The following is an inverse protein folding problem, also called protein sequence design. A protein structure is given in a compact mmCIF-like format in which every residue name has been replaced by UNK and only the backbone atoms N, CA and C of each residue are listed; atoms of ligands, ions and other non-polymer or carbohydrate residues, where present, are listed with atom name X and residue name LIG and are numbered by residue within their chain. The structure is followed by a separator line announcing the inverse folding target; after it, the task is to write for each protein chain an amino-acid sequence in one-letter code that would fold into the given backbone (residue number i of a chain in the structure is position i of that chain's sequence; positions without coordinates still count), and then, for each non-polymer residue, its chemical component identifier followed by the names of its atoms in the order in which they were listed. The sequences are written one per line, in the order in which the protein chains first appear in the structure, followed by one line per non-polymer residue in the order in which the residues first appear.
data_IF_123802593379
#
_entry.id   IF_123802593379
#
_cell.length_a   1.000
_cell.length_b   1.000
_cell.length_c   1.000
_cell.angle_alpha   90.00
_cell.angle_beta   90.00
_cell.angle_gamma   90.00
#
_symmetry.space_group_name_H-M   'P 1'
#
loop_
_entity.id
_entity.type
_entity.pdbx_description
1 polymer ?
#
# COMPACT_ATOMS: atom_id res chain seq x y z
N UNK A 1 -11.07 -0.97 -16.58
CA UNK A 1 -12.36 -0.31 -17.09
C UNK A 1 -13.63 -0.09 -15.50
N UNK A 2 -12.85 -1.04 -14.74
CA UNK A 2 -13.97 -1.72 -13.48
C UNK A 2 -13.82 -0.68 -12.66
N UNK A 3 -12.27 0.15 -12.29
CA UNK A 3 -12.00 0.54 -11.12
C UNK A 3 -12.31 2.61 -11.20
N UNK A 4 -12.13 2.67 -13.00
CA UNK A 4 -12.72 3.72 -13.52
C UNK A 4 -14.06 3.78 -13.23
N UNK A 5 -15.40 3.51 -13.33
CA UNK A 5 -16.66 3.69 -12.88
C UNK A 5 -17.27 3.66 -11.59
N UNK A 6 -16.18 2.87 -10.76
CA UNK A 6 -16.37 3.24 -9.02
C UNK A 6 -15.73 4.66 -8.76
N UNK A 7 -14.80 4.83 -9.22
CA UNK A 7 -13.70 5.94 -9.08
C UNK A 7 -14.56 7.15 -9.32
N UNK A 8 -15.36 7.16 -10.31
CA UNK A 8 -16.90 8.28 -10.54
C UNK A 8 -17.80 8.59 -9.63
N UNK A 9 -17.79 7.24 -8.73
CA UNK A 9 -19.30 7.22 -8.24
C UNK A 9 -18.94 7.52 -6.34
N UNK A 10 -17.70 7.06 -5.82
CA UNK A 10 -17.84 6.75 -4.62
C UNK A 10 -15.98 8.03 -4.27
N UNK A 11 -15.41 8.14 -5.09
CA UNK A 11 -14.22 9.29 -5.33
C UNK A 11 -13.35 8.09 -4.76
N UNK A 12 -11.77 8.52 -5.66
CA UNK A 12 -10.70 8.05 -5.44
C UNK A 12 -9.95 7.61 -3.60
N UNK A 13 -10.51 8.17 -2.89
CA UNK A 13 -10.04 8.34 -1.52
C UNK A 13 -11.08 6.97 -0.81
N UNK A 14 -11.74 6.88 -1.10
CA UNK A 14 -12.49 5.11 -0.55
C UNK A 14 -12.12 4.28 -1.08
N UNK A 15 -11.76 3.76 -2.35
CA UNK A 15 -10.98 3.04 -3.45
C UNK A 15 -9.69 2.91 -2.56
N UNK A 16 -8.82 4.24 -1.78
CA UNK A 16 -7.76 3.94 -1.40
C UNK A 16 -7.88 3.47 0.09
N UNK A 17 -8.80 3.69 0.36
CA UNK A 17 -9.30 3.01 2.10
C UNK A 17 -9.54 1.80 2.22
N UNK A 18 -10.25 1.18 0.81
CA UNK A 18 -10.47 -0.16 0.94
C UNK A 18 -8.95 -0.91 0.68
N UNK A 19 -8.53 -0.36 -0.51
CA UNK A 19 -7.26 -0.85 -0.74
C UNK A 19 -6.19 -1.40 0.65
N UNK A 20 -5.92 -0.26 1.10
CA UNK A 20 -5.06 0.12 2.54
C UNK A 20 -5.93 -1.16 3.50
N UNK A 21 -6.91 -0.95 3.26
CA UNK A 21 -7.64 -1.78 4.67
C UNK A 21 -7.54 -3.10 4.65
N UNK A 22 -7.71 -3.58 3.00
CA UNK A 22 -7.44 -5.37 2.87
C UNK A 22 -5.72 -5.04 2.96
N UNK A 23 -4.90 -4.63 2.83
CA UNK A 23 -3.84 -4.53 2.77
C UNK A 23 -3.13 -4.87 4.05
N UNK A 24 -3.69 -4.13 5.04
CA UNK A 24 -3.79 -4.37 6.36
C UNK A 24 -4.29 -5.48 7.45
N UNK A 25 -5.33 -6.18 6.76
CA UNK A 25 -6.15 -7.62 6.88
C UNK A 25 -4.63 -8.59 6.50
N UNK A 26 -4.27 -8.62 5.34
CA UNK A 26 -3.48 -8.86 4.64
C UNK A 26 -1.93 -9.19 5.72
N UNK A 27 -1.89 -8.43 5.65
CA UNK A 27 -0.28 -8.13 6.55
C UNK A 27 -0.41 -8.61 8.28
N UNK A 28 -1.57 -9.08 8.95
CA UNK A 28 -1.98 -9.52 9.95
C UNK A 28 -1.90 -10.75 9.61
N UNK A 29 -2.83 -11.22 8.42
CA UNK A 29 -2.81 -13.21 8.34
C UNK A 29 -1.57 -13.02 8.09
N UNK A 30 -0.22 -12.37 7.28
CA UNK A 30 0.88 -12.64 6.51
C UNK A 30 1.79 -13.16 7.51
N UNK A 31 1.97 -12.03 8.94
CA UNK A 31 2.69 -12.62 9.63
C UNK A 31 1.86 -13.54 11.15
N UNK A 32 1.09 -13.70 11.09
CA UNK A 32 0.35 -14.67 11.76
C UNK A 32 0.79 -16.11 11.23
N UNK A 33 0.73 -16.02 10.00
CA UNK A 33 1.05 -17.35 9.05
C UNK A 33 2.79 -17.53 9.40
N UNK A 34 3.21 -16.59 8.89
CA UNK A 34 4.99 -16.48 9.18
C UNK A 34 5.40 -17.23 10.61
N UNK A 35 4.61 -16.72 11.60
CA UNK A 35 4.59 -16.79 12.61
C UNK A 35 4.73 -18.63 13.30
N UNK A 36 3.38 -18.90 12.77
CA UNK A 36 2.82 -20.42 13.15
C UNK A 36 3.29 -21.88 12.20
N UNK A 37 3.97 -21.07 11.24
CA UNK A 37 4.54 -22.21 9.71
C UNK A 37 3.27 -22.60 9.91
N UNK A 38 2.06 -22.26 9.68
CA UNK A 38 0.66 -22.65 9.06
C UNK A 38 0.58 -23.23 7.66
N UNK A 39 0.45 -23.85 6.98
CA UNK A 39 0.28 -24.46 5.55
C UNK A 39 1.75 -24.57 4.78
N UNK A 40 3.48 -24.24 5.62
CA UNK A 40 4.11 -23.55 4.98
C UNK A 40 3.87 -22.55 4.06
N UNK A 41 4.50 -23.00 2.73
CA UNK A 41 4.77 -21.69 1.23
C UNK A 41 3.23 -21.74 1.34
N UNK A 42 2.23 -22.23 1.39
CA UNK A 42 0.97 -22.15 0.88
C UNK A 42 0.36 -20.90 1.69
N UNK A 43 0.69 -21.05 2.95
CA UNK A 43 0.18 -20.06 3.66
C UNK A 43 0.79 -19.18 3.68
N UNK A 44 1.42 -18.35 3.12
CA UNK A 44 2.32 -17.15 2.76
C UNK A 44 1.74 -16.46 1.49
N UNK A 45 1.31 -17.38 0.54
CA UNK A 45 0.95 -17.21 -1.51
C UNK A 45 -0.37 -16.46 -1.01
N UNK A 46 -1.31 -17.04 -0.52
CA UNK A 46 -2.39 -16.65 -0.22
C UNK A 46 -2.68 -15.07 0.20
N UNK A 47 -2.19 -14.53 1.19
CA UNK A 47 -2.30 -13.21 2.07
C UNK A 47 -1.37 -12.40 1.10
N UNK A 48 -0.14 -13.04 0.23
CA UNK A 48 0.29 -12.56 -0.24
C UNK A 48 -0.63 -11.92 -1.84
N UNK A 49 -1.19 -12.50 -2.27
CA UNK A 49 -1.80 -12.23 -3.60
C UNK A 49 -3.10 -11.51 -3.24
N UNK A 50 -3.51 -10.81 -1.73
CA UNK A 50 -4.48 -10.06 -1.24
C UNK A 50 -3.62 -8.87 -1.23
N UNK A 51 -2.11 -8.73 -0.88
CA UNK A 51 -1.44 -8.01 -0.74
C UNK A 51 -1.22 -7.41 -2.11
N UNK A 52 -0.78 -7.48 -3.06
CA UNK A 52 -0.17 -7.47 -4.73
C UNK A 52 -1.60 -7.22 -5.21
N UNK A 53 -2.96 -7.66 -5.04
CA UNK A 53 -3.95 -6.97 -5.23
C UNK A 53 -4.16 -6.12 -5.54
N UNK A 54 -4.40 -5.77 -3.47
CA UNK A 54 -4.53 -4.29 -2.96
C UNK A 54 -3.48 -3.46 -3.77
N UNK A 55 -1.96 -3.28 -4.23
CA UNK A 55 -1.42 -2.70 -4.63
C UNK A 55 -1.69 -1.87 -5.45
N UNK A 56 -1.98 -2.70 -6.78
CA UNK A 56 -2.75 -2.12 -8.13
C UNK A 56 -4.13 -0.85 -8.19
N UNK A 57 -4.64 -1.05 -6.92
CA UNK A 57 -6.07 -0.55 -6.56
C UNK A 57 -5.17 0.44 -5.82
N UNK A 58 -4.24 1.05 -4.83
CA UNK A 58 -3.52 1.83 -4.23
C UNK A 58 -3.03 3.00 -5.21
N UNK A 59 -2.43 2.08 -6.20
CA UNK A 59 -1.02 2.99 -6.74
C UNK A 59 -1.73 3.64 -7.63
N UNK A 60 -3.12 3.21 -8.30
CA UNK A 60 -3.64 3.91 -9.65
C UNK A 60 -4.71 4.66 -8.70
N UNK A 61 -4.86 4.64 -7.38
CA UNK A 61 -6.06 6.10 -6.43
C UNK A 61 -5.07 7.22 -6.50
N UNK A 62 -3.67 6.87 -5.87
CA UNK A 62 -2.73 7.74 -4.98
C UNK A 62 -2.67 8.30 -6.49
N UNK A 63 -1.61 8.00 -7.52
CA UNK A 63 -1.40 8.84 -9.04
C UNK A 63 -2.43 9.69 -9.07
N UNK A 64 -3.85 8.77 -9.42
CA UNK A 64 -4.96 10.27 -9.74
C UNK A 64 -5.02 10.97 -8.96
N UNK A 65 -4.93 11.00 -7.61
CA UNK A 65 -5.05 12.23 -6.54
C UNK A 65 -3.72 13.19 -6.47
N UNK A 66 -2.47 12.86 -6.83
CA UNK A 66 -1.32 13.38 -6.65
C UNK A 66 -1.62 14.57 -8.20
N UNK A 67 -2.17 13.98 -9.10
CA UNK A 67 -2.12 14.54 -10.70
C UNK A 67 -3.25 15.37 -10.54
N UNK A 68 -4.42 15.48 -9.82
CA UNK A 68 -5.70 16.49 -10.09
C UNK A 68 -4.88 17.86 -9.59
N UNK A 69 -4.29 18.12 -8.71
CA UNK A 69 -3.66 19.66 -8.87
C UNK A 69 -2.44 19.67 -9.64
N UNK A 70 -2.03 19.11 -10.07
CA UNK A 70 -0.87 19.15 -11.10
C UNK A 70 -0.91 18.42 -12.63
N UNK A 71 -1.98 18.58 -13.19
CA UNK A 71 -2.03 18.11 -14.34
C UNK A 71 -1.44 18.62 -15.50
N UNK A 72 -1.08 19.88 -15.41
CA UNK A 72 -0.30 20.22 -16.20
C UNK A 72 1.50 19.78 -16.43
N UNK A 73 2.01 19.57 -14.77
CA UNK A 73 3.37 18.90 -14.70
C UNK A 73 3.08 17.10 -14.58
N UNK A 74 1.87 16.04 -15.31
CA UNK A 74 2.07 15.11 -15.32
C UNK A 74 3.39 14.34 -15.39
N UNK A 75 3.98 14.65 -16.66
CA UNK A 75 5.22 14.22 -16.87
C UNK A 75 5.98 13.71 -15.60
N UNK A 76 6.38 15.14 -15.44
CA UNK A 76 7.22 15.29 -13.96
C UNK A 76 6.75 15.21 -13.06
N UNK A 77 5.24 14.68 -12.09
CA UNK A 77 4.69 13.76 -10.67
C UNK A 77 4.99 12.69 -11.47
N UNK A 78 4.62 12.32 -12.59
CA UNK A 78 5.11 10.44 -12.54
C UNK A 78 6.14 9.99 -12.33
N UNK A 79 7.40 11.02 -12.77
CA UNK A 79 8.73 10.83 -12.69
C UNK A 79 9.05 10.62 -11.26
N UNK A 80 8.68 11.17 -10.37
CA UNK A 80 8.84 11.62 -9.46
C UNK A 80 8.49 10.44 -8.19
N UNK A 81 7.06 10.20 -8.74
CA UNK A 81 6.68 9.35 -7.89
C UNK A 81 7.19 8.01 -8.06
N UNK A 82 7.44 7.42 -9.60
CA UNK A 82 8.49 6.47 -9.77
C UNK A 82 9.72 6.32 -8.93
N UNK A 83 10.26 7.44 -9.16
CA UNK A 83 11.83 7.83 -8.24
C UNK A 83 11.46 7.22 -6.98
N UNK A 84 10.33 7.85 -6.27
CA UNK A 84 10.16 7.86 -4.66
C UNK A 84 9.94 6.36 -4.10
N UNK A 85 9.24 5.52 -5.21
CA UNK A 85 8.53 3.99 -5.12
C UNK A 85 9.49 3.50 -5.32
N UNK A 86 10.84 3.40 -6.26
CA UNK A 86 11.59 2.68 -6.32
C UNK A 86 12.94 2.67 -4.84
N UNK A 87 13.16 4.40 -4.78
CA UNK A 87 14.09 4.69 -3.65
C UNK A 87 13.68 4.01 -2.27
N UNK A 88 12.21 4.04 -1.84
CA UNK A 88 11.70 3.67 -0.57
C UNK A 88 11.54 1.59 -1.06
N UNK A 89 11.25 1.35 -2.09
CA UNK A 89 11.60 -0.15 -1.99
C UNK A 89 13.04 -0.47 -2.12
N UNK A 90 13.85 0.32 -2.46
CA UNK A 90 15.69 -0.04 -2.46
C UNK A 90 15.83 -0.24 -0.82
N UNK A 91 15.64 0.65 -0.02
CA UNK A 91 15.31 0.94 1.09
C UNK A 91 14.73 -0.17 1.80
N UNK A 92 13.77 -0.61 1.79
CA UNK A 92 12.77 -1.77 2.00
C UNK A 92 13.50 -3.00 1.54
N UNK A 93 14.18 -3.48 0.56
CA UNK A 93 14.61 -4.09 0.02
C UNK A 93 15.96 -4.57 0.99
N UNK A 94 16.99 -3.61 0.74
CA UNK A 94 18.08 -3.77 1.93
C UNK A 94 17.52 -3.89 3.49
N UNK A 95 16.59 -3.32 3.97
CA UNK A 95 16.14 -3.94 5.04
C UNK A 95 15.89 -5.17 5.66
N UNK A 96 15.19 -5.89 4.59
CA UNK A 96 14.39 -7.25 4.53
C UNK A 96 15.88 -8.02 4.63
N UNK A 97 16.98 -7.69 3.45
CA UNK A 97 18.37 -8.24 3.35
C UNK A 97 18.82 -8.42 4.71
N UNK A 98 19.36 -7.38 5.59
CA UNK A 98 19.85 -7.05 6.42
C UNK A 98 18.86 -7.78 7.56
N UNK A 99 18.06 -7.68 7.83
CA UNK A 99 16.98 -8.98 8.96
C UNK A 99 16.91 -10.23 8.23
N UNK A 100 17.46 -10.52 7.51
CA UNK A 100 17.01 -11.78 6.84
C UNK A 100 18.10 -13.19 7.89
N UNK A 101 16.71 -14.02 8.22
CA UNK A 101 17.64 -14.97 9.33
C UNK A 101 16.78 -16.48 8.43
N UNK A 102 16.86 -16.29 7.88
CA UNK A 102 16.18 -18.04 6.74
C UNK A 102 14.62 -17.99 6.56
N UNK A 103 14.10 -16.65 7.34
CA UNK A 103 12.62 -16.84 7.33
C UNK A 103 11.78 -16.51 7.19
N UNK A 104 10.22 -16.06 6.60
CA UNK A 104 9.27 -14.78 5.82
C UNK A 104 9.31 -14.14 7.22
N UNK A 105 9.65 -14.39 8.33
CA UNK A 105 9.07 -13.61 9.33
C UNK A 105 9.62 -11.70 9.29
N UNK A 106 11.01 -11.09 9.10
CA UNK A 106 11.37 -10.52 8.99
C UNK A 106 10.94 -9.75 8.02
N UNK A 107 10.60 -10.54 6.44
CA UNK A 107 9.57 -9.54 5.42
C UNK A 107 8.10 -9.47 5.70
N UNK A 108 7.08 -10.40 6.48
CA UNK A 108 6.16 -10.11 7.20
C UNK A 108 6.01 -8.74 7.99
N UNK A 109 7.00 -8.89 8.80
CA UNK A 109 6.81 -7.41 9.55
C UNK A 109 6.60 -6.14 9.22
N UNK A 110 7.71 -6.42 8.08
CA UNK A 110 8.15 -4.92 7.74
C UNK A 110 6.88 -4.66 6.33
N UNK A 111 6.51 -5.32 5.89
CA UNK A 111 4.74 -5.53 4.82
C UNK A 111 4.29 -5.13 6.27
N UNK A 112 4.02 -5.26 7.27
CA UNK A 112 2.86 -5.12 8.40
C UNK A 112 3.23 -3.43 8.46
N UNK A 113 4.37 -3.44 9.20
CA UNK A 113 4.04 -1.73 9.75
C UNK A 113 4.38 -0.71 8.31
N UNK A 114 4.37 -1.04 7.02
CA UNK A 114 4.28 -0.50 6.03
C UNK A 114 2.86 0.25 5.94
N UNK A 115 2.57 -0.91 5.67
CA UNK A 115 0.46 -0.92 5.60
C UNK A 115 0.10 -0.05 6.81
N UNK A 116 0.48 -0.32 8.23
CA UNK A 116 -0.10 0.74 9.41
C UNK A 116 0.32 1.96 8.95
N UNK A 117 1.76 1.98 8.29
CA UNK A 117 2.32 3.76 8.06
C UNK A 117 1.19 4.48 7.31
N UNK A 118 1.13 3.52 6.10
CA UNK A 118 0.01 3.79 5.25
C UNK A 118 -1.57 4.17 5.67
N UNK A 119 -1.86 3.46 6.44
CA UNK A 119 -3.05 3.78 6.84
C UNK A 119 -3.07 4.94 7.51
N UNK A 120 -1.98 4.84 8.27
CA UNK A 120 -1.95 6.35 9.57
C UNK A 120 -1.92 7.97 8.74
N UNK A 121 -0.99 7.65 7.98
CA UNK A 121 -1.17 8.87 6.79
C UNK A 121 -2.06 9.07 6.21
N UNK A 122 -3.22 8.08 5.57
CA UNK A 122 -4.45 8.14 4.76
C UNK A 122 -5.02 8.97 5.77
N UNK A 123 -5.36 8.58 7.21
CA UNK A 123 -6.03 8.98 8.36
C UNK A 123 -6.23 10.72 8.30
N UNK A 124 -4.32 10.77 8.36
CA UNK A 124 -4.25 12.13 9.05
C UNK A 124 -4.69 12.77 7.61
N UNK A 125 -4.46 12.74 6.64
CA UNK A 125 -4.16 13.26 5.38
C UNK A 125 -6.31 13.67 4.94
N UNK A 126 -6.85 12.76 5.34
CA UNK A 126 -8.41 12.98 5.63
C UNK A 126 -9.46 13.71 6.67
N UNK A 127 -8.11 13.36 7.87
CA UNK A 127 -8.61 14.85 8.84
C UNK A 127 -8.10 16.10 8.90
N UNK A 128 -7.25 16.35 8.22
CA UNK A 128 -6.48 17.16 7.56
C UNK A 128 -7.07 18.03 6.12
N UNK A 129 -8.12 17.75 5.83
CA UNK A 129 -8.62 18.41 4.56
C UNK A 129 -10.14 17.84 4.59
N UNK A 130 -10.44 17.64 6.58
CA UNK A 130 -11.78 17.84 7.31
C UNK A 130 -11.50 19.34 7.37
N UNK A 131 -10.58 19.67 7.69
CA UNK A 131 -10.73 20.97 8.40
C UNK A 131 -10.58 22.17 7.18
N UNK A 132 -10.24 22.39 6.35
CA UNK A 132 -10.44 23.05 5.71
C UNK A 132 -11.88 23.64 4.73
N UNK A 133 -13.13 23.59 4.92
CA UNK A 133 -14.18 22.88 4.66
C UNK A 133 -15.16 23.94 5.35
N UNK A 134 -14.12 24.44 6.83
CA UNK A 134 -15.28 24.78 7.62
C UNK A 134 -14.88 26.44 8.61
#
# INVERSE_FOLDING_TARGET
MINARTVIKYGPLVMLRIGVSMMCVGSVVLVGASFFDVLGIIGIIIPLFFIIGSIGFIGANAISIALEPFSELAGTTASLFGFTQMTLGAFCGLLVGSFYDGTAVPMAVIIMILAFTSLFFLTVLVANNGETED
#
